data_IF_135573724675
#
_entry.id   IF_135573724675
#
_cell.length_a   1.000
_cell.length_b   1.000
_cell.length_c   1.000
_cell.angle_alpha   90.00
_cell.angle_beta   90.00
_cell.angle_gamma   90.00
#
_symmetry.space_group_name_H-M   'P 1'
#
loop_
_entity.id
_entity.type
_entity.pdbx_description
1 polymer ?
#
# COMPACT_ATOMS: atom_id res chain seq x y z
N UNK A 1 -6.19 -15.69 3.63
CA UNK A 1 -6.10 -14.88 5.00
C UNK A 1 -6.19 -13.12 4.32
N UNK A 2 -7.45 -13.44 5.19
CA UNK A 2 -8.27 -12.50 4.87
C UNK A 2 -7.94 -11.12 5.95
N UNK A 3 -7.91 -9.96 6.53
CA UNK A 3 -7.88 -8.82 7.21
C UNK A 3 -8.32 -7.43 6.67
N UNK A 4 -8.94 -6.39 7.56
CA UNK A 4 -9.15 -5.11 7.41
C UNK A 4 -7.69 -4.41 8.45
N UNK A 5 -7.36 -3.32 7.42
CA UNK A 5 -6.50 -2.01 8.48
C UNK A 5 -6.81 -0.92 8.26
N UNK A 6 -7.15 -0.10 9.12
CA UNK A 6 -7.65 1.13 9.00
C UNK A 6 -6.64 2.23 9.76
N UNK A 7 -6.94 3.47 9.36
CA UNK A 7 -6.12 4.67 9.88
C UNK A 7 -6.81 6.04 9.85
N UNK A 8 -6.75 6.95 10.46
CA UNK A 8 -7.47 7.84 10.51
C UNK A 8 -6.60 9.17 10.07
N UNK A 9 -6.21 9.83 9.46
CA UNK A 9 -5.22 11.06 9.15
C UNK A 9 -5.92 12.42 9.04
N UNK A 10 -5.02 13.24 9.74
CA UNK A 10 -5.36 14.36 9.96
C UNK A 10 -5.15 15.22 9.03
N UNK A 11 -5.76 14.92 7.90
CA UNK A 11 -5.90 15.90 6.65
C UNK A 11 -6.95 15.63 5.88
N UNK A 12 -7.22 16.71 4.76
CA UNK A 12 -8.60 16.81 3.92
C UNK A 12 -8.18 15.76 3.01
N UNK A 13 -8.97 15.19 2.38
CA UNK A 13 -8.92 13.73 1.64
C UNK A 13 -8.10 14.02 -0.19
N UNK A 14 -8.59 15.37 -0.35
CA UNK A 14 -8.10 15.74 -1.62
C UNK A 14 -6.61 15.85 -1.30
N UNK A 15 -5.80 16.26 -0.02
CA UNK A 15 -4.54 16.57 0.13
C UNK A 15 -4.07 14.65 0.38
N UNK A 16 -4.67 14.21 1.09
CA UNK A 16 -4.04 12.73 1.14
C UNK A 16 -3.64 11.79 -0.21
N UNK A 17 -4.99 11.88 -1.01
CA UNK A 17 -4.97 11.53 -2.17
C UNK A 17 -3.81 12.27 -3.09
N UNK A 18 -3.55 13.23 -3.26
CA UNK A 18 -2.17 13.84 -4.34
C UNK A 18 -1.05 13.28 -3.58
N UNK A 19 -1.23 13.06 -2.48
CA UNK A 19 0.09 12.29 -2.12
C UNK A 19 0.65 10.79 -1.69
N UNK A 20 -1.29 10.10 -1.96
CA UNK A 20 -1.05 8.82 -2.46
C UNK A 20 -1.29 8.45 -3.51
N UNK A 21 -1.68 9.46 -5.06
CA UNK A 21 -1.54 8.77 -6.36
C UNK A 21 -0.39 9.50 -6.79
N UNK A 22 0.84 9.22 -6.25
CA UNK A 22 2.11 9.81 -6.73
C UNK A 22 3.39 8.36 -6.19
N UNK A 23 3.95 7.46 -7.20
CA UNK A 23 4.65 7.21 -6.99
C UNK A 23 5.99 7.44 -6.20
N UNK A 24 6.27 8.49 -6.88
CA UNK A 24 7.56 9.34 -6.37
C UNK A 24 7.73 9.68 -4.91
N UNK A 25 6.45 9.38 -4.30
CA UNK A 25 6.35 9.44 -2.67
C UNK A 25 6.57 8.28 -2.32
N UNK A 26 6.45 6.95 -3.22
CA UNK A 26 6.84 5.63 -2.22
C UNK A 26 8.37 5.61 -1.36
N UNK A 27 9.40 6.32 -2.18
CA UNK A 27 10.53 6.10 -1.38
C UNK A 27 10.73 7.11 -0.11
N UNK A 28 9.52 8.35 0.03
CA UNK A 28 9.68 8.70 1.11
C UNK A 28 9.48 8.24 2.20
N UNK A 29 8.19 7.66 2.33
CA UNK A 29 6.70 6.87 3.88
C UNK A 29 7.27 5.38 3.55
N UNK A 30 7.68 4.87 2.45
CA UNK A 30 7.46 3.13 2.57
C UNK A 30 9.03 2.71 2.69
N UNK A 31 8.92 1.82 3.63
CA UNK A 31 10.27 1.62 4.09
C UNK A 31 10.75 0.59 3.71
N UNK A 32 11.72 0.30 3.36
CA UNK A 32 12.64 -0.55 2.42
C UNK A 32 12.42 -0.63 0.69
N UNK A 33 12.14 0.84 0.36
CA UNK A 33 11.36 0.45 -0.73
C UNK A 33 12.62 1.18 -1.52
N UNK A 34 12.93 0.41 -2.87
CA UNK A 34 13.95 0.75 -3.79
C UNK A 34 13.51 1.12 -5.21
N UNK A 35 12.82 0.27 -5.87
CA UNK A 35 12.57 1.11 -6.77
C UNK A 35 11.15 0.48 -7.70
N UNK A 36 10.21 1.25 -8.47
CA UNK A 36 9.46 0.72 -9.29
C UNK A 36 9.54 1.01 -10.77
N UNK A 37 9.36 0.43 -11.38
CA UNK A 37 9.65 0.27 -13.02
C UNK A 37 8.66 -0.38 -14.02
N UNK A 38 8.00 0.10 -14.49
CA UNK A 38 6.98 -0.53 -15.37
C UNK A 38 7.22 -1.31 -16.21
N UNK A 39 6.91 -2.38 -16.37
CA UNK A 39 7.33 -3.49 -16.56
C UNK A 39 6.10 -3.76 -18.36
N UNK A 40 5.10 -3.76 -18.31
CA UNK A 40 3.96 -3.58 -19.11
C UNK A 40 2.49 -3.29 -19.21
N UNK A 41 1.71 -2.78 -20.29
CA UNK A 41 0.52 -2.06 -20.38
C UNK A 41 0.97 -0.42 -20.08
N UNK A 42 -0.40 0.32 -20.02
CA UNK A 42 -0.59 1.29 -20.05
C UNK A 42 0.25 2.30 -18.60
N UNK A 43 0.72 3.06 -18.62
CA UNK A 43 1.40 3.61 -16.99
C UNK A 43 0.19 3.99 -16.09
N UNK A 44 -0.37 3.83 -14.82
CA UNK A 44 -1.16 3.97 -13.94
C UNK A 44 -2.54 3.61 -14.61
N UNK A 45 -2.55 2.69 -15.52
CA UNK A 45 -3.99 2.50 -15.58
C UNK A 45 -4.34 0.65 -15.51
N UNK A 46 -5.56 0.01 -15.19
CA UNK A 46 -5.97 -1.25 -15.03
C UNK A 46 -5.01 -1.85 -16.03
N UNK A 47 -4.99 -2.60 -15.13
CA UNK A 47 -3.79 -4.11 -16.51
C UNK A 47 -2.48 -3.35 -16.52
N UNK A 48 -1.65 -2.58 -16.01
CA UNK A 48 -0.48 -2.10 -16.05
C UNK A 48 0.48 -2.88 -14.61
N UNK A 49 1.58 -3.28 -15.32
CA UNK A 49 2.17 -4.19 -14.33
C UNK A 49 3.72 -3.49 -13.87
N UNK A 50 4.27 -3.52 -12.78
CA UNK A 50 5.66 -2.68 -12.38
C UNK A 50 6.16 -3.68 -11.66
N UNK A 51 7.45 -3.77 -11.89
CA UNK A 51 8.59 -4.89 -11.38
C UNK A 51 8.54 -3.61 -9.97
N UNK A 52 8.63 -4.56 -8.83
CA UNK A 52 9.19 -3.71 -7.71
C UNK A 52 10.18 -4.27 -6.72
N UNK A 53 10.94 -3.44 -6.02
CA UNK A 53 12.13 -3.84 -5.30
C UNK A 53 11.86 -3.36 -4.03
N UNK A 54 12.37 -4.29 -2.92
CA UNK A 54 11.84 -3.63 -1.61
C UNK A 54 12.85 -4.67 -0.76
N UNK A 55 13.89 -3.68 0.08
CA UNK A 55 14.57 -4.14 1.20
C UNK A 55 14.18 -4.52 2.75
N UNK A 56 14.03 -5.64 2.52
CA UNK A 56 13.79 -6.29 4.41
C UNK A 56 14.57 -7.05 4.93
N UNK A 57 14.97 -6.20 6.11
CA UNK A 57 16.39 -6.78 6.79
C UNK A 57 17.49 -7.05 5.93
N UNK A 58 17.95 -8.02 5.51
CA UNK A 58 19.28 -8.09 4.87
C UNK A 58 19.09 -8.07 3.19
N UNK A 59 17.65 -8.75 3.17
CA UNK A 59 17.32 -9.20 1.92
C UNK A 59 16.49 -8.77 0.76
N UNK A 60 17.03 -8.18 -0.56
CA UNK A 60 16.06 -7.66 -1.31
C UNK A 60 14.99 -8.75 -1.75
N UNK A 61 13.39 -8.30 -1.48
CA UNK A 61 12.64 -8.93 -2.19
C UNK A 61 12.16 -8.23 -3.98
N UNK A 62 12.05 -9.07 -4.36
CA UNK A 62 11.19 -8.57 -5.77
C UNK A 62 9.74 -9.09 -5.96
N UNK A 63 9.33 -7.96 -6.69
CA UNK A 63 7.49 -8.64 -6.58
C UNK A 63 6.94 -7.52 -7.91
N UNK A 64 5.95 -8.44 -8.18
CA UNK A 64 4.94 -7.75 -9.21
C UNK A 64 4.07 -6.88 -9.10
N UNK A 65 3.92 -5.70 -9.26
CA UNK A 65 2.45 -5.35 -8.72
C UNK A 65 1.54 -5.11 -10.15
N UNK A 66 0.40 -5.20 -10.29
CA UNK A 66 -0.29 -5.28 -11.16
C UNK A 66 -1.84 -4.34 -10.72
N UNK A 67 -1.97 -3.41 -11.14
CA UNK A 67 -3.29 -2.37 -11.09
C UNK A 67 -4.79 -3.18 -11.68
N UNK A 68 -5.64 -3.27 -10.81
CA UNK A 68 -6.97 -3.78 -10.80
C UNK A 68 -8.03 -1.98 -11.28
N UNK A 69 -7.82 -1.62 -10.34
CA UNK A 69 -8.98 -0.64 -10.27
C UNK A 69 -7.72 0.83 -9.78
N UNK A 70 -8.77 1.60 -10.63
CA UNK A 70 -7.68 3.16 -10.42
C UNK A 70 -8.65 4.49 -10.11
N UNK A 71 -9.15 4.29 -9.06
CA UNK A 71 -10.78 5.37 -9.54
C UNK A 71 -10.57 5.74 -8.17
N UNK A 72 -9.09 6.80 -7.44
CA UNK A 72 -9.47 7.46 -6.32
C UNK A 72 -10.29 8.67 -6.25
N UNK A 73 -10.82 9.09 -4.81
CA UNK A 73 -10.91 8.80 -3.76
C UNK A 73 -11.36 7.01 -3.48
N UNK A 74 -12.27 6.60 -4.28
CA UNK A 74 -13.25 5.26 -3.95
C UNK A 74 -12.37 3.93 -3.50
N UNK A 75 -11.37 4.29 -4.61
CA UNK A 75 -10.44 2.82 -4.87
C UNK A 75 -9.44 2.96 -5.68
N UNK A 76 -8.46 2.33 -4.43
CA UNK A 76 -7.08 1.86 -5.72
C UNK A 76 -7.02 0.24 -5.52
N UNK A 77 -6.83 -0.87 -6.10
CA UNK A 77 -6.83 -1.98 -5.99
C UNK A 77 -5.48 -2.44 -7.17
N UNK A 78 -4.69 -3.30 -6.48
CA UNK A 78 -3.65 -3.96 -6.73
C UNK A 78 -3.25 -5.22 -6.60
N UNK A 79 -3.06 -5.90 -6.53
CA UNK A 79 -2.57 -7.50 -6.51
C UNK A 79 -0.70 -7.02 -6.85
N UNK A 80 0.06 -8.04 -5.68
CA UNK A 80 1.17 -8.06 -5.39
C UNK A 80 1.53 -9.62 -5.38
N UNK A 81 2.65 -9.71 -6.54
CA UNK A 81 3.22 -11.38 -6.60
C UNK A 81 4.76 -11.21 -6.54
N UNK A 82 4.90 -12.20 -5.33
CA UNK A 82 6.22 -12.16 -4.97
C UNK A 82 6.35 -14.06 -4.87
N UNK A 83 8.04 -14.29 -4.60
CA UNK A 83 7.80 -15.93 -4.69
C UNK A 83 6.91 -16.63 -3.25
N UNK A 84 5.82 -17.47 -3.75
CA UNK A 84 5.26 -18.32 -2.97
C UNK A 84 3.96 -17.22 -2.36
N UNK A 85 4.07 -16.27 -3.06
CA UNK A 85 2.57 -15.24 -2.14
C UNK A 85 2.37 -14.49 -3.28
N UNK A 86 0.60 -14.23 -2.83
CA UNK A 86 -0.01 -13.43 -3.69
C UNK A 86 -1.08 -12.49 -2.90
N UNK A 87 -0.50 -11.47 -3.17
CA UNK A 87 -1.73 -10.62 -2.40
C UNK A 87 -2.18 -9.23 -3.01
N UNK A 88 -3.67 -9.25 -3.11
CA UNK A 88 -4.45 -8.39 -3.19
C UNK A 88 -4.59 -7.21 -2.22
N UNK A 89 -4.75 -5.89 -2.37
CA UNK A 89 -5.03 -5.00 -1.60
C UNK A 89 -5.86 -3.78 -2.14
N UNK A 90 -7.33 -3.59 -1.59
CA UNK A 90 -7.84 -2.90 -2.14
C UNK A 90 -8.19 -1.50 -1.34
N UNK A 91 -7.31 -0.13 -1.64
CA UNK A 91 -7.09 0.94 -0.99
C UNK A 91 -8.38 1.64 -0.82
N UNK A 92 -9.14 2.44 -0.03
CA UNK A 92 -10.14 3.27 -0.14
C UNK A 92 -10.00 4.57 0.89
N UNK A 93 -10.73 5.84 0.35
CA UNK A 93 -10.45 6.61 1.24
C UNK A 93 -12.00 7.00 1.57
N UNK A 94 -11.88 7.78 2.33
CA UNK A 94 -13.58 8.37 2.91
C UNK A 94 -13.27 9.68 3.62
N UNK A 95 -13.68 11.14 3.75
CA UNK A 95 -13.76 12.22 4.92
C UNK A 95 -14.44 11.60 6.00
N UNK A 96 -13.95 12.17 6.71
CA UNK A 96 -14.88 12.02 8.32
C UNK A 96 -15.55 13.31 8.41
N UNK A 97 -16.52 13.41 9.20
CA UNK A 97 -17.33 14.63 9.59
C UNK A 97 -16.38 15.84 10.07
N UNK A 98 -15.16 15.68 10.69
CA UNK A 98 -14.28 16.72 11.28
C UNK A 98 -13.56 17.27 10.16
N UNK A 99 -13.03 17.22 8.64
CA UNK A 99 -12.26 17.15 7.98
C UNK A 99 -11.04 16.28 7.69
N UNK A 100 -11.28 15.41 8.51
CA UNK A 100 -9.85 14.07 8.40
C UNK A 100 -10.34 13.33 7.56
N UNK A 101 -9.75 12.50 7.11
CA UNK A 101 -9.34 10.99 6.22
C UNK A 101 -9.67 9.77 6.89
N UNK A 102 -10.43 9.06 6.56
CA UNK A 102 -10.38 7.62 6.61
C UNK A 102 -9.66 6.63 5.56
N UNK A 103 -8.85 6.50 6.24
CA UNK A 103 -8.10 4.95 5.09
C UNK A 103 -7.90 3.60 5.67
N UNK A 104 -8.67 2.75 4.70
CA UNK A 104 -8.86 1.62 4.58
C UNK A 104 -8.19 0.72 4.01
N UNK A 105 -7.64 -0.10 3.99
CA UNK A 105 -7.03 -1.43 3.21
C UNK A 105 -7.70 -2.51 3.78
N UNK A 106 -8.18 -3.22 2.32
CA UNK A 106 -8.60 -4.87 2.65
C UNK A 106 -7.65 -5.52 2.29
N UNK A 107 -7.44 -6.48 2.35
CA UNK A 107 -5.83 -7.04 1.95
C UNK A 107 -6.30 -8.93 2.18
N UNK A 108 -5.97 -9.57 0.90
CA UNK A 108 -6.00 -10.51 0.41
C UNK A 108 -4.77 -11.43 0.35
N UNK A 109 -4.18 -12.72 0.94
CA UNK A 109 -3.42 -13.59 0.53
C UNK A 109 -3.43 -14.80 0.64
N UNK A 110 -3.19 -15.16 -0.54
CA UNK A 110 -2.58 -16.88 -1.14
C UNK A 110 -1.01 -16.82 -0.46
N UNK A 111 -1.05 -17.72 0.06
CA UNK A 111 0.52 -18.29 0.02
C UNK A 111 0.83 -19.87 0.16
N UNK A 112 2.02 -20.21 -0.26
CA UNK A 112 2.55 -21.22 -0.52
C UNK A 112 3.72 -21.99 -0.29
N UNK A 113 3.76 -23.16 0.28
CA UNK A 113 5.55 -23.85 0.29
C UNK A 113 5.45 -23.25 2.00
N UNK A 114 6.53 -22.83 1.96
CA UNK A 114 6.78 -22.16 3.78
C UNK A 114 5.96 -20.89 4.08
N UNK A 115 5.81 -20.27 3.23
CA UNK A 115 5.27 -19.20 3.29
C UNK A 115 3.55 -19.24 3.98
N UNK A 116 3.12 -20.50 3.23
CA UNK A 116 1.79 -20.83 4.02
C UNK A 116 2.41 -21.15 5.67
N UNK A 117 3.35 -21.75 6.13
CA UNK A 117 3.67 -22.59 6.99
C UNK A 117 3.55 -20.84 8.19
N UNK A 118 4.38 -19.89 7.88
CA UNK A 118 4.87 -18.61 8.77
C UNK A 118 3.14 -18.14 8.58
N UNK A 119 2.49 -18.14 7.61
CA UNK A 119 0.99 -17.37 7.54
C UNK A 119 -0.15 -17.92 8.57
N UNK A 120 -0.12 -19.34 8.78
CA UNK A 120 -0.26 -20.22 10.09
C UNK A 120 0.27 -20.08 11.42
N UNK A 121 1.53 -20.06 11.20
CA UNK A 121 1.83 -19.81 12.91
C UNK A 121 2.02 -18.21 13.48
N UNK A 122 2.16 -17.50 12.31
CA UNK A 122 2.23 -16.11 12.80
C UNK A 122 1.14 -14.90 11.82
N UNK A 123 0.08 -15.59 12.49
CA UNK A 123 -1.09 -14.87 11.30
C UNK A 123 -0.97 -13.17 11.44
N UNK A 124 -1.13 -12.99 13.17
CA UNK A 124 -0.92 -11.50 12.90
C UNK A 124 0.10 -10.68 12.78
N UNK A 125 1.23 -11.48 11.88
CA UNK A 125 2.64 -10.49 11.42
C UNK A 125 1.98 -9.91 10.34
N UNK A 126 1.37 -10.66 9.28
CA UNK A 126 1.06 -9.69 8.06
C UNK A 126 0.16 -8.31 8.64
N UNK A 127 -0.88 -8.87 9.58
CA UNK A 127 -1.74 -7.34 9.80
C UNK A 127 -1.43 -6.23 10.79
N UNK A 128 -0.35 -6.55 11.56
CA UNK A 128 0.73 -5.59 12.26
C UNK A 128 1.78 -5.25 11.03
N UNK A 129 2.13 -5.45 10.20
CA UNK A 129 3.20 -5.01 9.40
C UNK A 129 2.29 -4.31 8.09
N UNK A 130 1.16 -4.52 7.75
CA UNK A 130 -0.11 -3.47 6.88
C UNK A 130 -0.33 -2.29 7.85
N UNK A 131 -0.43 -2.63 9.29
CA UNK A 131 -1.10 -1.62 9.92
C UNK A 131 0.20 -0.29 10.29
N UNK A 132 1.59 -0.86 10.14
CA UNK A 132 2.35 -0.29 10.31
C UNK A 132 2.48 0.63 8.97
N UNK A 133 2.37 0.07 7.61
CA UNK A 133 2.24 0.54 6.18
C UNK A 133 1.59 1.84 6.68
N UNK A 134 0.28 1.66 6.80
CA UNK A 134 -0.58 2.92 7.64
C UNK A 134 -0.03 4.01 7.92
N UNK A 135 -0.12 3.60 9.52
CA UNK A 135 0.99 4.48 10.16
C UNK A 135 1.91 5.39 9.63
N UNK A 136 2.57 4.94 8.83
CA UNK A 136 3.98 5.40 8.39
C UNK A 136 3.43 6.54 7.36
N UNK A 137 2.32 6.05 6.55
CA UNK A 137 1.46 7.10 5.88
C UNK A 137 1.11 7.82 6.30
N UNK A 138 0.63 7.63 6.80
CA UNK A 138 -0.47 8.91 8.48
C UNK A 138 0.73 10.01 8.62
N UNK A 139 2.11 9.62 8.87
CA UNK A 139 2.97 10.62 9.61
C UNK A 139 3.36 11.03 8.38
N UNK A 140 3.51 10.65 7.22
CA UNK A 140 4.41 11.12 6.21
C UNK A 140 3.49 12.47 5.85
N UNK A 141 1.73 11.97 5.46
CA UNK A 141 0.86 12.86 4.92
C UNK A 141 0.77 14.13 6.11
N UNK A 142 0.84 13.74 7.19
CA UNK A 142 0.25 15.25 8.52
C UNK A 142 1.50 15.97 8.32
N UNK A 143 2.87 15.35 8.24
CA UNK A 143 4.00 16.45 8.19
C UNK A 143 3.72 17.25 6.39
N UNK A 144 3.55 16.75 6.02
CA UNK A 144 3.52 17.15 4.55
C UNK A 144 2.73 18.30 4.60
N UNK A 145 1.42 17.87 4.89
CA UNK A 145 0.51 18.98 5.16
C UNK A 145 0.65 20.04 6.26
N UNK A 146 1.13 19.68 6.92
CA UNK A 146 1.47 20.63 8.09
C UNK A 146 2.90 21.76 7.77
N UNK A 147 3.81 21.16 7.11
CA UNK A 147 4.34 21.94 6.81
C UNK A 147 4.24 22.97 5.35
N UNK A 148 2.75 22.71 4.94
CA UNK A 148 2.15 23.68 3.90
C UNK A 148 3.12 23.33 2.33
N UNK A 149 4.08 21.97 2.41
CA UNK A 149 4.40 21.85 1.35
C UNK A 149 3.22 21.06 0.11
N UNK A 150 2.28 21.50 0.10
CA UNK A 150 0.82 21.29 -0.88
C UNK A 150 0.47 22.60 -1.07
#
# INVERSE_FOLDING_TARGET
MNYTSQVIIDAPIDKVIILFDNPENMSKWQEGFISMTLKSGEDRKPGAKYDMKYKMGKREIEMVETILQHDLPRIFSATYEAKNMWNQVDNSFHPTEDGKTLYTTDNTFKMRGMMKIIGILMPGAFKKQSQKFLNDFKTYVEKEVSNNQL
#
